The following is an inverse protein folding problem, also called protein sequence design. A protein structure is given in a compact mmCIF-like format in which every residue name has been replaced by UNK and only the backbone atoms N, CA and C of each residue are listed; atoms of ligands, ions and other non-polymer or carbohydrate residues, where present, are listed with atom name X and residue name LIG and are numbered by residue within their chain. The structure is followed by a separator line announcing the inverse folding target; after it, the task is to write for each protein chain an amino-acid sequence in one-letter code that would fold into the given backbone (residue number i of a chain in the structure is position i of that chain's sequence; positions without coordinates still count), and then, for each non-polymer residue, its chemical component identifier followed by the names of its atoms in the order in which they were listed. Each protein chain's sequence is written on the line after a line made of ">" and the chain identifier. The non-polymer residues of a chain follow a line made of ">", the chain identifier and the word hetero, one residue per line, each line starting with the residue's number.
data_IF_579161449763
#
_entry.id   IF_579161449763
#
_cell.length_a   1.000
_cell.length_b   1.000
_cell.length_c   1.000
_cell.angle_alpha   90.00
_cell.angle_beta   90.00
_cell.angle_gamma   90.00
#
_symmetry.space_group_name_H-M   'P 1'
#
loop_
_entity.id
_entity.type
_entity.pdbx_description
1 polymer ?
#
# COMPACT_ATOMS: atom_id res chain seq x y z
N UNK A 1 -1.68 50.11 -13.73
CA UNK A 1 -2.61 50.05 -12.70
C UNK A 1 -3.57 49.21 -13.48
N UNK A 2 -3.68 47.82 -13.59
CA UNK A 2 -4.42 46.97 -13.32
C UNK A 2 -5.93 46.70 -14.09
N UNK A 3 -6.75 46.25 -14.53
CA UNK A 3 -6.37 45.13 -14.87
C UNK A 3 -7.35 44.45 -15.78
N UNK A 4 -7.99 43.12 -16.17
CA UNK A 4 -8.80 42.03 -16.33
C UNK A 4 -9.78 42.73 -17.56
N UNK A 5 -9.19 41.73 -18.39
CA UNK A 5 -10.40 41.12 -19.47
C UNK A 5 -9.90 40.63 -20.57
N UNK A 6 -9.25 39.12 -20.44
CA UNK A 6 -9.46 37.79 -21.28
C UNK A 6 -8.76 37.01 -20.72
N UNK A 7 -9.37 35.30 -20.94
CA UNK A 7 -9.09 34.53 -20.55
C UNK A 7 -9.90 33.86 -18.95
N UNK A 8 -11.69 34.18 -19.69
CA UNK A 8 -12.38 32.65 -19.00
C UNK A 8 -12.96 31.95 -20.46
N UNK A 9 -11.95 30.91 -21.05
CA UNK A 9 -12.41 30.41 -22.20
C UNK A 9 -11.12 29.76 -22.70
N UNK A 10 -10.77 28.72 -21.15
CA UNK A 10 -9.97 27.08 -21.74
C UNK A 10 -10.26 27.08 -20.82
N UNK A 11 -11.37 26.55 -20.33
CA UNK A 11 -12.03 25.46 -19.29
C UNK A 11 -12.85 24.69 -19.81
N UNK A 12 -13.13 24.65 -20.68
CA UNK A 12 -14.49 23.61 -21.35
C UNK A 12 -13.96 23.01 -22.28
N UNK A 13 -12.56 23.23 -23.50
CA UNK A 13 -12.33 22.95 -24.69
C UNK A 13 -11.52 20.83 -23.83
N UNK A 14 -11.27 20.53 -22.78
CA UNK A 14 -10.38 19.39 -22.50
C UNK A 14 -11.31 18.34 -22.24
N UNK A 15 -12.80 18.43 -21.54
CA UNK A 15 -13.23 17.24 -21.58
C UNK A 15 -13.80 16.10 -23.01
N UNK A 16 -13.84 16.92 -24.29
CA UNK A 16 -14.27 16.03 -25.50
C UNK A 16 -13.30 15.51 -26.64
N UNK A 17 -12.35 15.08 -25.95
CA UNK A 17 -11.13 14.33 -26.77
C UNK A 17 -11.25 12.93 -25.80
N UNK A 18 -11.58 12.29 -26.54
CA UNK A 18 -11.31 10.90 -25.82
C UNK A 18 -10.17 9.78 -26.56
N UNK A 19 -9.05 10.78 -26.42
CA UNK A 19 -7.82 10.31 -26.79
C UNK A 19 -7.04 8.94 -25.50
N UNK A 20 -7.32 7.97 -25.95
CA UNK A 20 -6.88 7.08 -25.55
C UNK A 20 -4.94 6.88 -25.52
N UNK A 21 -4.01 7.68 -25.33
CA UNK A 21 -2.96 7.48 -25.53
C UNK A 21 -2.34 6.36 -24.66
N UNK A 22 -2.18 5.30 -26.12
CA UNK A 22 -1.13 4.56 -24.72
C UNK A 22 -0.62 4.85 -24.09
N UNK A 23 -0.41 4.69 -22.80
CA UNK A 23 1.14 5.17 -21.59
C UNK A 23 1.95 3.93 -22.22
N UNK A 24 2.89 4.90 -22.74
CA UNK A 24 4.31 4.25 -23.04
C UNK A 24 5.16 3.84 -21.55
N UNK A 25 5.58 2.78 -21.91
CA UNK A 25 6.54 1.95 -20.57
C UNK A 25 7.10 3.17 -19.83
N UNK A 26 7.87 4.11 -20.50
CA UNK A 26 8.22 5.00 -19.31
C UNK A 26 7.03 5.57 -18.60
N UNK A 27 6.20 5.82 -19.16
CA UNK A 27 5.12 6.59 -18.21
C UNK A 27 4.39 5.40 -17.18
N UNK A 28 4.65 4.26 -17.36
CA UNK A 28 3.97 3.45 -16.48
C UNK A 28 4.99 3.00 -15.28
N UNK A 29 6.67 3.19 -15.78
CA UNK A 29 7.54 2.78 -14.80
C UNK A 29 7.52 4.12 -13.97
N UNK A 30 7.08 5.32 -14.20
CA UNK A 30 7.27 6.73 -13.25
C UNK A 30 5.85 6.26 -12.27
N UNK A 31 4.63 6.33 -13.10
CA UNK A 31 3.61 6.07 -11.99
C UNK A 31 3.72 4.93 -10.65
N UNK A 32 4.55 4.06 -11.04
CA UNK A 32 5.17 2.85 -10.40
C UNK A 32 6.01 3.49 -9.57
N UNK A 33 7.33 4.33 -10.00
CA UNK A 33 7.81 4.94 -8.67
C UNK A 33 6.70 5.77 -7.51
N UNK A 34 6.14 6.41 -8.43
CA UNK A 34 5.01 7.80 -7.59
C UNK A 34 4.21 6.26 -6.32
N UNK A 35 3.50 5.60 -7.07
CA UNK A 35 3.25 4.65 -5.79
C UNK A 35 4.05 4.61 -5.07
N UNK A 36 4.97 3.47 -5.30
CA UNK A 36 6.45 2.95 -4.11
C UNK A 36 6.70 4.20 -3.18
N UNK A 37 6.85 5.38 -3.37
CA UNK A 37 7.20 6.82 -2.62
C UNK A 37 5.90 7.02 -1.71
N UNK A 38 4.61 6.48 -2.54
CA UNK A 38 3.45 6.89 -1.53
C UNK A 38 3.41 6.10 -0.54
N UNK A 39 4.02 4.63 -0.42
CA UNK A 39 4.10 3.62 0.14
C UNK A 39 5.38 3.67 1.28
N UNK A 40 6.02 4.01 0.44
CA UNK A 40 7.26 4.32 1.57
C UNK A 40 7.19 5.51 2.92
N UNK A 41 6.96 6.65 2.11
CA UNK A 41 6.06 7.33 3.08
C UNK A 41 5.33 6.93 4.31
N UNK A 42 4.29 6.34 3.70
CA UNK A 42 3.73 5.59 5.22
C UNK A 42 4.18 4.30 5.79
N UNK A 43 5.79 4.34 5.77
CA UNK A 43 6.17 2.93 6.72
C UNK A 43 6.85 3.92 7.93
N UNK A 44 7.10 5.82 8.05
CA UNK A 44 7.56 6.36 9.02
C UNK A 44 6.17 6.58 9.90
N UNK A 45 4.82 5.95 9.59
CA UNK A 45 4.06 5.80 10.61
C UNK A 45 4.34 4.73 11.39
N UNK A 46 4.55 3.34 10.89
CA UNK A 46 5.21 2.80 11.48
C UNK A 46 5.93 3.27 13.07
N UNK A 47 6.43 4.15 13.72
CA UNK A 47 7.37 4.34 15.00
C UNK A 47 5.88 4.89 16.21
N UNK A 48 4.85 4.72 15.31
CA UNK A 48 3.75 5.72 16.70
C UNK A 48 3.58 4.45 17.36
N UNK A 49 3.58 4.11 18.81
CA UNK A 49 2.77 3.53 19.46
C UNK A 49 1.53 3.17 19.53
N UNK A 50 0.69 1.84 19.21
CA UNK A 50 -0.65 1.26 19.10
C UNK A 50 -0.82 1.56 20.78
N UNK A 51 -1.74 2.53 20.38
CA UNK A 51 -2.70 2.64 22.05
C UNK A 51 -3.01 1.25 22.36
N UNK A 52 -2.61 0.61 23.96
CA UNK A 52 -3.48 -0.19 24.44
C UNK A 52 -4.70 -0.55 24.67
N UNK A 53 -5.51 0.15 24.69
CA UNK A 53 -7.31 0.79 24.92
C UNK A 53 -7.48 0.89 23.35
N UNK A 54 -6.93 0.83 22.08
CA UNK A 54 -7.69 1.40 21.26
C UNK A 54 -7.33 3.18 20.45
N UNK A 55 -7.22 3.11 19.35
CA UNK A 55 -7.19 4.94 19.26
C UNK A 55 -8.36 5.44 19.66
N UNK A 56 -9.86 4.69 19.49
CA UNK A 56 -11.11 5.39 19.43
C UNK A 56 -11.19 5.77 21.02
N UNK A 57 -11.08 5.21 21.75
CA UNK A 57 -10.93 5.63 23.19
C UNK A 57 -9.71 6.36 23.68
N UNK A 58 -8.73 5.99 23.18
CA UNK A 58 -7.94 6.94 23.33
C UNK A 58 -7.68 8.45 22.90
N UNK A 59 -8.02 8.70 21.39
CA UNK A 59 -9.15 10.04 20.98
C UNK A 59 -9.96 10.78 22.07
N UNK A 60 -10.87 9.74 22.74
CA UNK A 60 -11.68 9.98 23.15
C UNK A 60 -11.77 11.01 24.43
N UNK A 61 -10.65 9.92 25.28
CA UNK A 61 -10.18 10.65 26.44
C UNK A 61 -9.16 11.92 26.44
N UNK A 62 -8.45 11.81 25.38
CA UNK A 62 -8.03 13.07 24.73
C UNK A 62 -8.82 14.18 24.77
N UNK A 63 -9.98 13.80 24.05
CA UNK A 63 -10.68 15.42 23.87
C UNK A 63 -11.96 15.32 25.36
N UNK A 64 -11.67 14.71 26.20
CA UNK A 64 -12.22 14.31 27.68
C UNK A 64 -13.74 14.61 27.33
N UNK A 65 -14.06 13.46 26.58
CA UNK A 65 -15.82 13.16 25.63
C UNK A 65 -15.56 11.83 26.84
N UNK A 66 -16.96 11.73 27.35
CA UNK A 66 -17.56 10.77 27.67
C UNK A 66 -18.08 9.51 26.87
N UNK A 67 -18.20 8.44 27.02
CA UNK A 67 -18.10 7.23 25.96
C UNK A 67 -20.12 7.83 25.93
N UNK A 68 -20.84 8.53 26.90
CA UNK A 68 -22.70 8.39 26.52
C UNK A 68 -22.06 9.72 25.32
N UNK A 69 -21.22 10.72 25.53
CA UNK A 69 -21.56 11.80 24.48
C UNK A 69 -21.18 11.44 22.87
N UNK A 70 -19.91 10.37 23.37
CA UNK A 70 -19.55 9.73 22.10
C UNK A 70 -20.44 9.21 21.11
N UNK A 71 -21.54 8.30 22.10
CA UNK A 71 -22.63 7.82 21.69
C UNK A 71 -23.50 8.44 21.24
N UNK A 72 -24.12 9.26 21.75
CA UNK A 72 -24.60 10.49 21.45
C UNK A 72 -24.46 11.34 20.04
N UNK A 73 -23.30 11.38 19.74
CA UNK A 73 -22.52 12.43 18.69
C UNK A 73 -22.80 11.23 17.25
N UNK A 74 -22.42 9.89 17.72
CA UNK A 74 -22.66 8.56 16.48
C UNK A 74 -24.44 8.90 16.21
N UNK A 75 -25.29 9.31 16.61
CA UNK A 75 -26.85 9.16 17.07
C UNK A 75 -27.04 7.24 17.00
N UNK A 76 -26.33 6.98 17.68
CA UNK A 76 -26.13 5.27 18.71
C UNK A 76 -26.92 5.41 20.25
N UNK A 77 -26.88 4.28 20.51
CA UNK A 77 -27.49 3.77 21.81
C UNK A 77 -26.84 4.13 22.65
N UNK A 78 -26.95 4.06 23.68
CA UNK A 78 -25.76 5.13 25.25
C UNK A 78 -24.80 3.68 24.81
N UNK A 79 -24.73 2.33 24.74
CA UNK A 79 -23.49 1.46 24.65
C UNK A 79 -22.73 1.65 23.38
N UNK A 80 -23.10 2.65 22.26
CA UNK A 80 -22.27 2.26 20.82
C UNK A 80 -20.78 2.54 20.56
N UNK A 81 -20.91 3.84 21.92
CA UNK A 81 -19.13 3.97 22.28
C UNK A 81 -18.39 2.91 22.65
N UNK A 82 -18.84 2.11 23.72
CA UNK A 82 -18.31 1.24 24.30
C UNK A 82 -18.03 -0.18 23.44
N UNK A 83 -18.77 -0.34 22.47
CA UNK A 83 -19.10 -1.51 21.59
C UNK A 83 -17.92 -1.23 20.50
N UNK A 84 -17.77 -0.16 20.33
CA UNK A 84 -17.62 0.35 18.89
C UNK A 84 -15.74 0.71 19.27
N UNK A 85 -15.26 0.60 20.52
CA UNK A 85 -14.29 0.87 21.58
C UNK A 85 -13.43 -0.78 21.30
N UNK A 86 -14.32 -1.35 21.92
CA UNK A 86 -13.87 -3.36 22.07
C UNK A 86 -13.69 -3.81 20.59
N UNK A 87 -14.61 -3.41 19.75
CA UNK A 87 -15.18 -4.09 18.24
C UNK A 87 -13.79 -3.33 17.44
N UNK A 88 -13.15 -2.27 17.68
CA UNK A 88 -11.59 -1.47 17.84
C UNK A 88 -10.22 -2.86 17.87
N UNK A 89 -10.08 -3.15 19.53
CA UNK A 89 -9.50 -3.76 19.55
C UNK A 89 -9.63 -5.80 19.31
N UNK A 90 -10.73 -5.88 18.88
CA UNK A 90 -10.97 -6.85 18.60
C UNK A 90 -10.86 -7.45 17.08
N UNK A 91 -10.06 -6.28 16.65
CA UNK A 91 -10.33 -6.17 14.98
C UNK A 91 -11.50 -6.32 14.08
N UNK A 92 -12.97 -6.44 14.60
CA UNK A 92 -14.19 -6.76 13.97
C UNK A 92 -14.44 -5.42 13.44
N UNK A 93 -14.13 -3.97 14.00
CA UNK A 93 -14.48 -3.17 13.41
C UNK A 93 -14.26 -2.59 12.22
N UNK A 94 -15.17 -2.16 11.27
CA UNK A 94 -14.96 -2.00 9.80
C UNK A 94 -14.40 -0.28 9.62
N UNK A 95 -13.24 -0.10 8.30
CA UNK A 95 -12.88 1.02 8.27
C UNK A 95 -13.72 1.87 7.88
N UNK A 96 -14.78 1.86 7.37
CA UNK A 96 -16.09 2.94 7.42
C UNK A 96 -16.69 3.15 9.00
N UNK A 97 -16.76 2.21 10.03
CA UNK A 97 -16.97 3.13 11.45
C UNK A 97 -16.14 3.59 11.89
N UNK A 98 -14.71 3.48 11.65
CA UNK A 98 -13.36 4.07 12.47
C UNK A 98 -13.42 5.28 11.73
N UNK A 99 -13.79 5.35 10.30
CA UNK A 99 -14.13 6.74 9.44
C UNK A 99 -14.83 7.64 10.42
N UNK A 100 -16.37 7.10 10.36
CA UNK A 100 -17.82 7.80 11.47
C UNK A 100 -17.53 8.50 12.69
N UNK A 101 -16.75 7.43 13.53
CA UNK A 101 -16.45 7.75 14.48
C UNK A 101 -15.09 8.97 14.73
N UNK A 102 -14.16 9.03 13.99
CA UNK A 102 -12.91 10.22 13.77
C UNK A 102 -14.44 11.42 13.56
N UNK A 103 -15.00 11.32 12.72
CA UNK A 103 -15.94 12.23 12.28
C UNK A 103 -17.02 12.99 13.13
N UNK A 104 -17.36 11.89 13.84
CA UNK A 104 -18.33 12.54 15.66
C UNK A 104 -17.34 13.04 16.08
N UNK A 105 -16.03 12.50 16.54
CA UNK A 105 -15.08 13.47 17.69
C UNK A 105 -14.45 14.95 16.98
N UNK A 106 -14.62 14.99 15.43
CA UNK A 106 -14.35 16.14 14.34
C UNK A 106 -13.15 16.32 14.01
N UNK A 107 -12.54 14.57 13.70
CA UNK A 107 -11.28 14.80 13.34
C UNK A 107 -11.26 13.32 12.43
N UNK A 108 -10.21 13.23 11.32
CA UNK A 108 -9.69 12.29 10.50
C UNK A 108 -9.29 11.06 10.73
N UNK A 109 -10.20 10.36 10.40
CA UNK A 109 -9.14 8.30 10.16
C UNK A 109 -8.54 8.68 9.36
N UNK A 110 -7.15 7.97 9.24
CA UNK A 110 -5.98 8.09 8.02
C UNK A 110 -5.95 6.12 8.50
N UNK A 111 -5.81 5.45 7.36
CA UNK A 111 -5.33 3.96 7.14
C UNK A 111 -4.37 4.37 6.18
N UNK A 112 -3.54 3.32 6.50
CA UNK A 112 -2.00 3.11 5.58
C UNK A 112 -2.13 1.76 5.41
N UNK A 113 -1.17 0.84 4.13
CA UNK A 113 -1.20 -0.74 4.11
C UNK A 113 0.26 -0.15 3.86
N UNK A 114 1.33 -0.77 4.19
CA UNK A 114 2.91 -1.20 4.46
C UNK A 114 3.49 -2.39 4.53
N UNK A 115 4.44 -2.33 4.06
CA UNK A 115 5.60 -3.69 4.17
C UNK A 115 5.95 -4.05 5.36
N UNK A 116 5.56 -5.45 5.99
CA UNK A 116 5.42 -6.16 7.69
C UNK A 116 6.45 -5.18 8.45
N UNK A 117 7.84 -5.58 7.64
CA UNK A 117 8.95 -5.27 8.16
C UNK A 117 9.70 -3.93 8.40
N UNK A 118 8.53 -2.61 7.93
CA UNK A 118 8.69 -1.09 7.66
C UNK A 118 9.93 -1.24 6.32
N UNK A 119 10.14 -2.32 5.76
CA UNK A 119 11.15 -2.04 4.59
C UNK A 119 10.29 -1.59 3.35
N UNK A 120 11.42 -0.76 2.55
CA UNK A 120 10.52 -0.27 1.47
C UNK A 120 9.88 -1.37 0.48
N UNK A 121 9.56 -0.75 -0.52
CA UNK A 121 8.31 -1.56 -1.44
C UNK A 121 9.86 -2.19 -3.45
N UNK A 122 10.98 -1.39 -2.91
CA UNK A 122 11.99 -1.72 -3.54
C UNK A 122 12.37 -3.49 -3.11
N UNK A 123 12.37 -3.31 -1.75
CA UNK A 123 13.01 -4.36 -1.12
C UNK A 123 12.16 -5.87 -1.43
N UNK A 124 10.53 -5.36 -1.12
CA UNK A 124 9.85 -6.76 -1.68
C UNK A 124 10.16 -7.21 -2.85
N UNK A 125 10.35 -6.23 -4.12
CA UNK A 125 10.28 -6.57 -5.06
C UNK A 125 11.54 -7.37 -5.38
N UNK A 126 12.38 -7.15 -4.61
CA UNK A 126 14.08 -7.87 -4.99
C UNK A 126 14.00 -9.01 -4.03
N UNK A 127 13.07 -9.53 -3.12
CA UNK A 127 12.88 -10.42 -2.79
C UNK A 127 11.72 -11.43 -3.71
N UNK A 128 10.81 -10.56 -4.31
CA UNK A 128 10.08 -11.51 -4.70
C UNK A 128 11.12 -12.13 -6.22
N UNK A 129 11.97 -10.72 -7.20
CA UNK A 129 13.03 -11.41 -8.11
C UNK A 129 13.74 -12.43 -7.70
N UNK A 130 14.14 -12.22 -6.67
CA UNK A 130 14.96 -13.52 -6.14
C UNK A 130 14.69 -14.89 -5.75
N UNK A 131 13.48 -15.14 -5.01
CA UNK A 131 12.45 -16.02 -5.17
C UNK A 131 11.86 -16.92 -6.32
N UNK A 132 11.85 -15.90 -7.61
CA UNK A 132 11.28 -16.78 -8.47
C UNK A 132 12.83 -17.60 -9.21
N UNK A 133 13.65 -16.46 -9.53
CA UNK A 133 14.77 -16.63 -9.88
C UNK A 133 15.44 -18.12 -9.54
N UNK A 134 15.12 -18.32 -8.42
CA UNK A 134 15.62 -19.18 -7.66
C UNK A 134 14.81 -20.53 -8.10
N UNK A 135 13.25 -20.20 -7.64
CA UNK A 135 12.56 -21.46 -8.30
C UNK A 135 12.59 -21.91 -10.13
N UNK A 136 13.38 -20.96 -10.77
CA UNK A 136 13.30 -20.80 -12.65
C UNK A 136 14.31 -22.36 -12.42
N UNK A 137 15.87 -21.19 -11.83
CA UNK A 137 16.98 -22.07 -11.79
C UNK A 137 16.54 -23.60 -11.18
N UNK A 138 16.48 -23.72 -9.79
CA UNK A 138 16.15 -25.44 -9.50
C UNK A 138 15.25 -26.17 -10.48
N UNK A 139 14.05 -25.57 -10.85
CA UNK A 139 13.47 -26.59 -12.17
C UNK A 139 14.34 -26.97 -13.33
N UNK A 140 15.46 -25.82 -13.82
CA UNK A 140 15.80 -26.44 -14.82
C UNK A 140 17.61 -27.10 -14.17
N UNK A 141 17.62 -27.03 -12.97
CA UNK A 141 18.62 -28.11 -12.50
C UNK A 141 18.27 -29.44 -12.57
N UNK A 142 17.11 -29.27 -12.07
CA UNK A 142 16.30 -30.75 -11.78
C UNK A 142 16.43 -31.55 -13.60
N UNK A 143 15.73 -30.90 -14.39
CA UNK A 143 15.67 -31.44 -16.02
C UNK A 143 17.15 -31.80 -16.50
N UNK A 144 18.04 -30.62 -16.08
CA UNK A 144 19.55 -31.19 -16.43
C UNK A 144 20.07 -31.99 -15.55
N UNK A 145 20.37 -32.17 -14.13
CA UNK A 145 20.63 -33.50 -13.75
C UNK A 145 20.09 -35.08 -14.04
N UNK A 146 18.51 -34.52 -14.61
CA UNK A 146 17.78 -36.15 -15.42
C UNK A 146 18.86 -36.14 -16.89
N UNK A 147 19.74 -35.11 -17.34
CA UNK A 147 20.11 -35.38 -18.63
C UNK A 147 22.16 -35.42 -18.32
N UNK A 148 22.09 -35.63 -17.27
CA UNK A 148 23.56 -35.88 -16.86
C UNK A 148 24.68 -34.58 -16.64
N UNK A 149 23.61 -33.12 -17.01
CA UNK A 149 24.51 -32.49 -17.37
C UNK A 149 24.46 -31.37 -15.56
N UNK A 150 25.12 -31.45 -14.51
CA UNK A 150 24.93 -30.67 -13.30
C UNK A 150 25.76 -29.16 -13.15
N UNK A 151 25.25 -28.38 -13.01
CA UNK A 151 25.83 -27.13 -12.25
C UNK A 151 26.35 -27.05 -11.14
N UNK A 152 27.57 -26.67 -10.75
CA UNK A 152 27.72 -26.69 -9.40
C UNK A 152 27.17 -24.85 -9.17
N UNK A 153 26.53 -25.24 -7.61
CA UNK A 153 26.76 -23.93 -6.97
C UNK A 153 27.03 -22.89 -6.92
N UNK A 154 27.76 -22.71 -7.35
CA UNK A 154 28.40 -20.99 -7.54
C UNK A 154 27.57 -20.70 -9.06
N UNK A 155 27.80 -22.12 -10.26
CA UNK A 155 26.96 -21.60 -11.22
C UNK A 155 25.74 -21.24 -11.39
N UNK A 156 24.77 -21.99 -10.19
CA UNK A 156 23.92 -22.08 -10.04
C UNK A 156 23.37 -20.44 -9.52
N UNK A 157 24.01 -19.98 -8.74
CA UNK A 157 23.88 -18.79 -8.14
C UNK A 157 24.25 -17.48 -8.93
N UNK A 158 25.22 -17.69 -9.75
CA UNK A 158 25.11 -16.79 -10.94
C UNK A 158 24.02 -16.88 -11.51
N UNK A 159 23.63 -17.76 -12.18
CA UNK A 159 22.56 -18.10 -13.31
C UNK A 159 21.12 -17.43 -12.54
N UNK A 160 20.94 -17.24 -10.93
CA UNK A 160 19.80 -16.67 -9.99
C UNK A 160 20.11 -15.43 -10.08
N UNK A 161 20.93 -14.75 -9.94
CA UNK A 161 21.56 -13.53 -9.72
C UNK A 161 21.64 -12.84 -11.34
N UNK A 162 21.54 -13.38 -12.23
CA UNK A 162 21.71 -12.87 -13.68
C UNK A 162 20.02 -12.78 -13.65
N UNK A 163 19.37 -13.87 -13.70
CA UNK A 163 17.90 -13.53 -14.05
C UNK A 163 17.15 -12.73 -13.02
N UNK A 164 17.18 -12.57 -11.75
CA UNK A 164 16.73 -11.67 -10.45
C UNK A 164 16.89 -10.63 -11.27
N UNK A 165 17.99 -10.02 -11.85
CA UNK A 165 18.69 -8.71 -12.78
C UNK A 165 17.44 -9.07 -13.59
N UNK A 166 17.42 -9.70 -14.54
CA UNK A 166 16.72 -9.26 -15.97
C UNK A 166 14.83 -9.42 -15.60
N UNK A 167 14.67 -10.35 -14.37
CA UNK A 167 13.61 -10.13 -13.81
C UNK A 167 12.99 -8.82 -13.41
N UNK A 168 13.97 -8.11 -12.47
CA UNK A 168 13.63 -6.73 -11.62
C UNK A 168 13.56 -5.61 -13.19
N UNK A 169 14.38 -5.39 -14.37
CA UNK A 169 14.50 -4.79 -15.25
C UNK A 169 13.21 -4.93 -16.07
N UNK A 170 12.98 -6.25 -16.60
CA UNK A 170 11.54 -6.37 -17.35
C UNK A 170 10.19 -6.80 -16.61
N UNK A 171 9.90 -6.76 -15.31
CA UNK A 171 8.84 -7.40 -14.93
C UNK A 171 7.66 -8.05 -15.10
N UNK A 172 7.88 -8.61 -15.34
CA UNK A 172 6.96 -10.08 -16.73
C UNK A 172 5.46 -9.69 -16.10
N UNK A 173 4.71 -10.33 -16.66
CA UNK A 173 3.02 -10.19 -16.25
C UNK A 173 3.17 -11.19 -15.00
N UNK A 174 3.66 -12.13 -15.04
CA UNK A 174 3.54 -13.46 -14.45
C UNK A 174 4.86 -13.36 -13.14
N UNK A 175 5.25 -11.97 -13.01
CA UNK A 175 6.46 -11.82 -12.08
C UNK A 175 5.30 -12.41 -10.43
N UNK A 176 4.63 -11.98 -10.15
CA UNK A 176 3.62 -12.43 -8.86
C UNK A 176 2.79 -13.66 -9.04
N UNK A 177 2.85 -14.42 -10.34
CA UNK A 177 2.15 -15.61 -10.38
C UNK A 177 2.96 -16.91 -10.24
N UNK A 178 2.35 -17.34 -8.87
CA UNK A 178 3.02 -18.79 -8.28
C UNK A 178 3.18 -19.81 -9.21
#
# INVERSE_FOLDING_TARGET
>A
MLGKCISINILVYIYSLNIFIPMSAKFKQIAREQNSRIVDEAVALLRLPQPGQGWIRTLRSALTMSGAALSKRLGGHRSTASYLERSELDGSVTLKKLQQTAEAMDCRFVYAMVPRAGEDVRTLIERQAENVARRIVEQGSVQMMLEGQQLSEENKEKEVQRLKDELQAKMPRDFWDD
#
